data_IF_496172221252
#
_entry.id   IF_496172221252
#
_cell.length_a   1.000
_cell.length_b   1.000
_cell.length_c   1.000
_cell.angle_alpha   90.00
_cell.angle_beta   90.00
_cell.angle_gamma   90.00
#
_symmetry.space_group_name_H-M   'P 1'
#
loop_
_entity.id
_entity.type
_entity.pdbx_description
1 polymer ?
#
# COMPACT_ATOMS: atom_id res chain seq x y z
N UNK A 1 3.29 -26.24 12.25
CA UNK A 1 2.39 -25.22 11.95
C UNK A 1 2.67 -24.15 12.81
N UNK A 2 1.94 -22.45 12.24
CA UNK A 2 2.49 -21.44 12.09
C UNK A 2 1.39 -20.92 13.40
N UNK A 3 2.15 -20.20 13.89
CA UNK A 3 1.69 -19.77 15.39
C UNK A 3 0.66 -18.65 14.69
N UNK A 4 -0.94 -18.54 15.04
CA UNK A 4 -1.80 -17.38 14.89
C UNK A 4 -0.88 -16.15 15.84
N UNK A 5 -1.89 -15.10 14.94
CA UNK A 5 -1.33 -13.61 15.91
C UNK A 5 -2.24 -13.58 17.06
N UNK A 6 -1.98 -13.27 18.20
CA UNK A 6 -1.83 -13.31 19.99
C UNK A 6 -3.63 -12.07 19.74
N UNK A 7 -4.26 -12.29 20.43
CA UNK A 7 -5.76 -11.96 20.69
C UNK A 7 -5.07 -10.46 21.24
N UNK A 8 -4.28 -10.26 22.27
CA UNK A 8 -3.88 -8.91 22.83
C UNK A 8 -2.72 -7.89 21.63
N UNK A 9 -2.48 -8.68 20.72
CA UNK A 9 -2.32 -7.76 19.04
C UNK A 9 -3.37 -7.21 18.61
N UNK A 10 -4.65 -7.76 18.57
CA UNK A 10 -6.00 -7.93 17.72
C UNK A 10 -6.01 -6.73 18.49
N UNK A 11 -6.69 -6.73 20.01
CA UNK A 11 -6.53 -5.47 21.34
C UNK A 11 -6.02 -4.44 20.99
N UNK A 12 -4.60 -4.69 20.81
CA UNK A 12 -4.00 -3.76 20.73
C UNK A 12 -4.46 -3.08 19.41
N UNK A 13 -4.40 -3.72 17.98
CA UNK A 13 -4.67 -2.50 17.21
C UNK A 13 -6.31 -1.74 16.99
N UNK A 14 -7.10 -2.61 17.28
CA UNK A 14 -8.58 -2.27 17.70
C UNK A 14 -8.60 -0.69 18.39
N UNK A 15 -7.45 -1.14 20.17
CA UNK A 15 -7.35 0.54 20.74
C UNK A 15 -6.62 1.30 20.19
N UNK A 16 -5.40 1.11 19.47
CA UNK A 16 -4.68 2.22 18.84
C UNK A 16 -4.82 2.86 17.53
N UNK A 17 -5.34 1.79 16.49
CA UNK A 17 -5.32 1.76 15.09
C UNK A 17 -7.25 2.02 14.49
N UNK A 18 -7.37 2.40 15.60
CA UNK A 18 -9.08 2.07 14.92
C UNK A 18 -9.48 1.62 13.79
N UNK A 19 -10.52 0.75 13.30
CA UNK A 19 -10.86 0.63 12.10
C UNK A 19 -11.97 1.57 12.10
N UNK A 20 -12.39 2.22 11.15
CA UNK A 20 -14.00 3.45 10.79
C UNK A 20 -14.20 3.37 9.58
N UNK A 21 -15.40 3.88 9.15
CA UNK A 21 -15.74 3.69 7.24
C UNK A 21 -16.09 5.31 7.34
N UNK A 22 -15.59 5.42 5.86
CA UNK A 22 -15.89 6.69 5.34
C UNK A 22 -16.87 6.54 4.81
N UNK A 23 -17.82 7.52 4.82
CA UNK A 23 -18.99 7.04 3.24
C UNK A 23 -18.93 8.63 2.43
N UNK A 24 -18.96 7.59 0.91
CA UNK A 24 -18.67 9.16 -0.38
C UNK A 24 -20.10 9.39 -0.95
N UNK A 25 -19.84 10.51 -1.45
CA UNK A 25 -21.39 10.82 -1.47
C UNK A 25 -22.32 9.65 -2.98
N UNK A 26 -21.36 8.72 -3.51
CA UNK A 26 -21.74 8.25 -4.35
C UNK A 26 -22.69 6.94 -3.36
N UNK A 27 -22.55 6.83 -2.28
CA UNK A 27 -23.11 5.86 -1.81
C UNK A 27 -21.85 4.65 -1.07
N UNK A 28 -20.77 4.51 -1.74
CA UNK A 28 -19.62 3.87 -1.63
C UNK A 28 -19.27 4.18 -0.25
N UNK A 29 -18.35 3.10 0.71
CA UNK A 29 -17.90 3.29 1.39
C UNK A 29 -16.01 2.67 1.32
N UNK A 30 -15.32 3.58 1.77
CA UNK A 30 -14.05 2.95 2.22
C UNK A 30 -13.65 2.88 3.71
N UNK A 31 -13.43 2.03 4.06
CA UNK A 31 -12.83 0.99 5.05
C UNK A 31 -11.59 2.11 5.56
N UNK A 32 -10.82 2.31 7.13
CA UNK A 32 -9.78 3.18 6.93
C UNK A 32 -9.51 2.53 8.52
N UNK A 33 -8.13 2.36 8.66
CA UNK A 33 -7.76 2.58 10.14
C UNK A 33 -6.81 3.91 10.31
N UNK A 34 -7.43 4.32 11.54
CA UNK A 34 -6.40 5.79 11.73
C UNK A 34 -5.94 6.00 13.52
N UNK A 35 -4.75 6.88 13.57
CA UNK A 35 -4.83 7.27 14.36
C UNK A 35 -3.84 8.89 14.69
N UNK A 36 -3.97 9.15 15.76
CA UNK A 36 -3.68 10.83 15.56
C UNK A 36 -4.42 11.80 15.13
N UNK A 37 -5.82 11.47 15.25
CA UNK A 37 -6.92 12.14 14.48
C UNK A 37 -6.76 14.06 15.19
N UNK A 38 -6.21 14.20 16.55
CA UNK A 38 -6.61 15.51 16.92
C UNK A 38 -4.84 15.73 16.66
N UNK A 39 -4.19 15.45 16.05
CA UNK A 39 -2.57 15.81 15.90
C UNK A 39 -2.17 17.02 15.05
N UNK A 40 -1.51 18.16 15.58
CA UNK A 40 -1.41 18.97 14.38
C UNK A 40 -0.10 18.81 13.31
N UNK A 41 0.43 18.21 13.57
CA UNK A 41 1.46 17.51 12.67
C UNK A 41 1.09 17.21 11.07
N UNK A 42 2.08 16.31 10.47
CA UNK A 42 1.80 16.04 9.02
C UNK A 42 0.63 14.53 8.80
N UNK A 43 -0.25 14.64 8.08
CA UNK A 43 -0.79 14.02 7.72
C UNK A 43 -0.40 13.02 6.50
N UNK A 44 -0.12 11.71 6.90
CA UNK A 44 -0.21 9.82 5.96
C UNK A 44 -1.41 9.58 5.39
N UNK A 45 -1.37 9.49 4.42
CA UNK A 45 -2.39 8.80 3.82
C UNK A 45 -1.49 7.58 3.01
N UNK A 46 -1.09 6.56 3.94
CA UNK A 46 -0.95 5.32 3.38
C UNK A 46 -1.82 3.99 2.47
N UNK A 47 -1.54 3.74 1.38
CA UNK A 47 -1.90 2.60 0.81
C UNK A 47 -1.08 1.60 0.36
N UNK A 48 -2.03 0.15 0.97
CA UNK A 48 -0.72 -1.12 1.28
C UNK A 48 -1.01 -1.85 -0.35
N UNK A 49 -0.27 -3.08 -0.31
CA UNK A 49 0.03 -4.04 -1.44
C UNK A 49 -0.75 -4.57 -1.33
N UNK A 50 -1.07 -5.82 -2.92
CA UNK A 50 -1.68 -6.47 -3.24
C UNK A 50 -2.43 -7.75 -2.25
N UNK A 51 -1.31 -8.16 -1.29
CA UNK A 51 -1.55 -9.33 -0.18
C UNK A 51 -1.64 -8.88 1.28
N UNK A 52 -2.16 -7.21 0.92
CA UNK A 52 -2.13 -6.90 2.52
C UNK A 52 -3.40 -6.01 2.96
N UNK A 53 -3.30 -5.47 4.07
CA UNK A 53 -4.85 -4.39 4.57
C UNK A 53 -4.40 -3.30 5.13
N UNK A 54 -5.36 -2.43 5.48
CA UNK A 54 -4.88 -1.15 6.28
C UNK A 54 -3.94 -1.45 7.85
N UNK A 55 -4.12 -2.70 8.49
CA UNK A 55 -3.92 -2.49 9.46
C UNK A 55 -2.14 -3.55 9.65
N UNK A 56 -2.06 -3.66 8.48
CA UNK A 56 -0.16 -4.11 8.44
C UNK A 56 0.84 -2.56 8.62
N UNK A 57 0.16 -1.46 8.68
CA UNK A 57 0.73 -0.29 8.88
C UNK A 57 1.07 0.21 10.69
N UNK A 58 0.22 -0.76 11.29
CA UNK A 58 -0.12 -0.34 12.44
C UNK A 58 1.23 0.08 13.35
N UNK A 59 2.65 -0.56 13.13
CA UNK A 59 3.65 -0.41 14.48
C UNK A 59 4.27 1.33 13.56
N UNK A 60 4.32 1.56 12.51
CA UNK A 60 4.94 2.45 11.47
C UNK A 60 3.56 3.67 11.98
N UNK A 61 2.58 3.42 11.80
CA UNK A 61 1.38 4.15 12.17
C UNK A 61 1.62 4.92 13.85
N UNK A 62 1.56 4.03 14.61
CA UNK A 62 1.65 4.38 15.99
C UNK A 62 3.35 5.25 16.41
N UNK A 63 4.18 4.90 15.18
CA UNK A 63 5.61 5.70 15.58
C UNK A 63 5.52 6.69 14.87
N UNK A 64 4.32 7.03 13.93
CA UNK A 64 4.63 8.06 13.79
C UNK A 64 3.43 9.36 14.34
N UNK A 65 2.44 8.49 14.97
CA UNK A 65 1.72 9.23 15.94
C UNK A 65 2.53 9.98 17.54
N UNK A 66 3.07 9.06 17.95
CA UNK A 66 4.24 9.61 18.75
C UNK A 66 4.78 10.65 18.14
N UNK A 67 5.31 11.00 17.28
CA UNK A 67 5.79 12.20 16.34
C UNK A 67 4.88 13.20 15.73
N UNK A 68 3.54 13.49 16.96
CA UNK A 68 2.50 14.27 16.77
C UNK A 68 1.65 14.25 14.83
N UNK A 69 2.16 13.09 14.19
CA UNK A 69 1.33 12.92 12.89
C UNK A 69 -0.28 12.29 13.12
N UNK A 70 -0.88 12.56 12.13
CA UNK A 70 -2.41 11.53 11.91
C UNK A 70 -1.74 10.79 10.47
N UNK A 71 -2.26 9.56 10.81
CA UNK A 71 -2.09 8.75 10.29
C UNK A 71 -3.57 8.01 9.65
N UNK A 72 -3.40 7.92 8.59
CA UNK A 72 -4.74 7.56 7.84
C UNK A 72 -4.23 6.24 6.92
N UNK A 73 -4.60 4.55 7.07
CA UNK A 73 -3.99 3.63 6.24
C UNK A 73 -5.38 3.12 5.68
N UNK A 74 -5.60 3.19 3.83
CA UNK A 74 -7.02 2.51 3.28
C UNK A 74 -7.05 1.48 3.46
N UNK A 75 -8.13 0.61 3.48
CA UNK A 75 -8.78 -0.62 3.08
C UNK A 75 -9.20 -0.37 1.58
N UNK A 76 -8.04 -1.01 0.47
CA UNK A 76 -8.26 -0.97 -0.80
C UNK A 76 -10.00 -1.00 -1.38
N UNK A 77 -10.20 -0.92 -2.65
CA UNK A 77 -11.43 -1.29 -3.15
C UNK A 77 -11.41 -2.63 -3.00
N UNK A 78 -13.00 -3.55 -2.72
CA UNK A 78 -12.62 -4.69 -2.51
C UNK A 78 -11.60 -5.47 -0.90
N UNK A 79 -11.42 -4.68 -0.27
CA UNK A 79 -10.35 -5.37 0.94
C UNK A 79 -11.62 -4.79 2.24
N UNK A 80 -11.32 -5.38 3.40
CA UNK A 80 -11.88 -5.05 4.58
C UNK A 80 -13.21 -4.95 4.46
N UNK A 81 -13.86 -3.77 4.52
CA UNK A 81 -15.33 -3.45 4.58
C UNK A 81 -15.05 -2.77 3.34
N UNK A 82 -14.17 -2.17 2.67
CA UNK A 82 -14.48 -1.32 1.54
C UNK A 82 -15.41 -1.61 0.17
N UNK A 83 -16.08 -0.76 0.00
CA UNK A 83 -16.56 -1.02 -1.49
C UNK A 83 -15.58 -1.39 -2.57
N UNK A 84 -16.17 -2.30 -3.43
CA UNK A 84 -15.42 -2.72 -4.37
C UNK A 84 -15.75 -1.66 -5.70
N UNK A 85 -14.63 -1.57 -6.77
CA UNK A 85 -14.74 -0.56 -8.01
C UNK A 85 -16.02 -1.83 -8.82
N UNK A 86 -16.62 -0.75 -9.59
CA UNK A 86 -17.30 -1.51 -10.27
C UNK A 86 -17.09 -2.52 -11.51
N UNK A 87 -15.87 -1.46 -11.92
CA UNK A 87 -15.49 -2.43 -13.08
C UNK A 87 -14.56 -3.97 -13.05
N UNK A 88 -14.94 -4.81 -13.46
CA UNK A 88 -13.82 -6.63 -13.26
C UNK A 88 -12.56 -6.48 -13.09
N UNK A 89 -12.11 -5.14 -14.44
CA UNK A 89 -11.45 -5.32 -14.71
C UNK A 89 -10.67 -3.70 -14.29
N UNK A 90 -10.48 -3.30 -13.56
CA UNK A 90 -10.11 -1.76 -12.91
C UNK A 90 -9.17 -1.50 -13.18
N UNK A 91 -8.99 -0.29 -13.56
CA UNK A 91 -7.61 0.36 -14.03
C UNK A 91 -7.71 1.66 -12.56
N UNK A 92 -5.94 1.68 -12.81
CA UNK A 92 -5.14 3.31 -11.42
C UNK A 92 -6.17 4.04 -11.58
N UNK A 93 -7.09 4.74 -12.49
CA UNK A 93 -8.25 6.00 -12.10
C UNK A 93 -9.22 5.19 -11.71
N UNK A 94 -9.75 4.20 -11.31
CA UNK A 94 -10.62 3.67 -10.73
C UNK A 94 -10.54 3.37 -9.14
N UNK A 95 -9.04 3.14 -9.04
CA UNK A 95 -8.62 2.72 -7.51
C UNK A 95 -8.53 4.92 -6.98
N UNK A 96 -7.78 5.67 -7.44
CA UNK A 96 -7.31 6.98 -7.52
C UNK A 96 -8.72 7.49 -7.28
N UNK A 97 -10.09 7.47 -8.37
CA UNK A 97 -11.06 8.27 -7.68
C UNK A 97 -11.39 7.68 -6.42
N UNK A 98 -11.89 6.15 -6.12
CA UNK A 98 -11.74 5.85 -4.80
C UNK A 98 -11.30 6.95 -3.69
N UNK A 99 -9.92 7.03 -4.34
CA UNK A 99 -8.67 7.60 -3.11
C UNK A 99 -9.27 8.82 -3.04
N UNK A 100 -9.41 9.65 -3.96
CA UNK A 100 -10.15 11.00 -4.45
C UNK A 100 -11.23 11.20 -3.06
N UNK A 101 -12.30 10.53 -3.50
CA UNK A 101 -13.50 10.69 -2.74
C UNK A 101 -13.30 10.26 -1.09
N UNK A 102 -12.02 9.14 -1.06
CA UNK A 102 -12.06 9.48 0.62
C UNK A 102 -11.38 10.22 0.93
N UNK A 103 -10.67 11.41 0.36
CA UNK A 103 -9.73 12.79 0.70
C UNK A 103 -9.94 13.74 0.90
N UNK A 104 -11.73 13.70 -0.05
CA UNK A 104 -12.83 14.43 0.04
C UNK A 104 -13.76 14.88 1.54
N UNK A 105 -14.05 13.42 1.43
CA UNK A 105 -14.77 12.81 2.79
C UNK A 105 -14.09 12.98 4.28
N UNK A 106 -12.83 12.35 3.91
CA UNK A 106 -12.20 13.06 5.65
C UNK A 106 -11.92 14.85 5.39
N UNK A 107 -11.86 15.44 4.76
CA UNK A 107 -11.73 16.95 4.20
C UNK A 107 -9.88 17.39 4.26
N UNK A 108 -9.03 16.26 3.76
CA UNK A 108 -8.12 16.53 4.03
C UNK A 108 -7.49 17.45 2.52
N UNK A 109 -6.87 18.63 3.37
CA UNK A 109 -6.52 19.37 2.59
C UNK A 109 -4.73 19.71 1.96
N UNK A 110 -4.31 18.82 3.20
CA UNK A 110 -2.47 18.84 2.10
C UNK A 110 -1.98 17.71 3.12
N UNK A 111 -1.34 16.35 2.39
CA UNK A 111 -0.65 15.34 2.67
C UNK A 111 0.04 14.54 2.50
N UNK A 112 0.84 13.95 3.11
CA UNK A 112 1.74 13.12 2.69
C UNK A 112 1.12 11.55 1.92
N UNK A 113 1.67 11.08 0.97
CA UNK A 113 0.69 10.06 0.33
C UNK A 113 1.67 8.67 -0.01
N UNK A 114 1.63 7.73 0.70
CA UNK A 114 2.41 6.53 0.79
C UNK A 114 1.56 5.69 -0.04
N UNK A 115 2.39 4.93 -0.99
CA UNK A 115 1.92 3.93 -1.47
C UNK A 115 3.09 2.60 -1.59
N UNK A 116 2.70 1.65 -0.94
CA UNK A 116 3.59 0.07 -1.24
C UNK A 116 3.18 -0.65 -2.03
N UNK A 117 3.84 -1.20 -2.56
CA UNK A 117 3.70 -2.17 -3.69
C UNK A 117 2.20 -1.47 -4.91
N UNK A 118 1.47 -2.77 -4.75
CA UNK A 118 -0.02 -2.21 -5.52
C UNK A 118 -0.26 -0.76 -5.24
N UNK A 119 -0.16 -0.26 -4.18
CA UNK A 119 -0.65 0.52 -3.35
C UNK A 119 0.06 2.43 -4.23
N UNK A 120 1.24 1.46 -4.70
CA UNK A 120 2.25 2.63 -5.59
C UNK A 120 1.63 2.93 -6.87
N UNK A 121 1.15 1.83 -7.36
CA UNK A 121 0.12 2.56 -8.74
C UNK A 121 -0.88 3.35 -8.48
N UNK A 122 -1.40 3.28 -7.39
CA UNK A 122 -2.92 4.34 -7.23
C UNK A 122 -2.40 5.59 -6.82
N UNK A 123 -1.23 5.21 -5.86
CA UNK A 123 -0.62 6.67 -5.48
C UNK A 123 -0.29 7.20 -6.60
N UNK A 124 0.54 6.57 -7.57
CA UNK A 124 1.13 7.34 -8.73
C UNK A 124 0.94 7.80 -9.76
N UNK A 125 -0.89 7.37 -9.48
CA UNK A 125 -1.72 7.98 -10.85
C UNK A 125 -2.02 9.28 -10.06
N UNK A 126 -2.89 9.30 -8.79
CA UNK A 126 -3.31 10.05 -7.69
C UNK A 126 -2.23 11.48 -8.13
N UNK A 127 -0.74 11.08 -8.29
CA UNK A 127 -0.21 12.23 -7.75
C UNK A 127 0.66 12.49 -9.54
N UNK A 128 -0.62 12.00 -10.53
CA UNK A 128 0.58 12.26 -11.38
C UNK A 128 0.02 13.73 -12.00
N UNK A 129 0.76 14.37 -13.25
CA UNK A 129 0.38 15.77 -13.40
C UNK A 129 -1.01 15.80 -14.16
N UNK A 130 -1.66 16.81 -13.60
CA UNK A 130 -3.10 16.87 -14.21
C UNK A 130 -4.12 16.29 -13.36
N UNK A 131 -3.65 15.58 -12.18
CA UNK A 131 -4.41 14.97 -11.52
C UNK A 131 -5.00 15.87 -10.19
N UNK A 132 -6.57 15.59 -10.29
CA UNK A 132 -7.44 16.58 -9.31
C UNK A 132 -6.78 16.55 -7.55
N UNK A 133 -6.43 15.46 -7.25
CA UNK A 133 -5.81 15.27 -5.81
C UNK A 133 -3.91 15.85 -5.94
N UNK A 134 -3.51 16.31 -7.04
CA UNK A 134 -1.84 16.94 -7.04
C UNK A 134 -1.52 17.75 -6.26
N UNK A 135 -2.77 19.02 -6.18
CA UNK A 135 -2.42 20.23 -5.63
C UNK A 135 -2.16 20.11 -3.68
N UNK A 136 -3.25 18.87 -3.74
CA UNK A 136 -2.73 18.33 -1.88
C UNK A 136 -2.12 17.29 -1.57
N UNK A 137 -1.19 17.11 -2.32
CA UNK A 137 -0.35 16.05 -2.01
C UNK A 137 0.63 16.93 -2.22
N UNK A 138 1.13 16.55 -0.63
CA UNK A 138 2.72 17.44 -0.70
C UNK A 138 3.96 16.86 -0.78
N UNK A 139 4.19 15.98 -0.66
CA UNK A 139 4.80 14.70 -0.94
C UNK A 139 4.63 13.21 -0.95
N UNK A 140 5.19 12.89 -2.48
CA UNK A 140 4.80 11.49 -2.76
C UNK A 140 5.56 10.22 -2.63
N UNK A 141 5.86 9.18 -1.07
CA UNK A 141 6.57 8.30 -0.79
C UNK A 141 6.23 6.49 -1.48
N UNK A 142 6.94 6.48 -2.25
CA UNK A 142 6.84 5.17 -3.21
C UNK A 142 7.58 3.68 -1.84
N UNK A 143 6.75 3.08 -1.72
CA UNK A 143 7.80 1.82 -0.94
C UNK A 143 7.80 0.27 -1.57
N UNK A 144 8.84 -0.01 -2.28
CA UNK A 144 8.93 -0.93 -3.04
C UNK A 144 8.20 -1.51 -4.05
N UNK A 145 7.54 0.22 -5.01
CA UNK A 145 6.37 0.50 -5.85
C UNK A 145 6.26 -1.25 -6.99
N UNK A 146 5.41 -1.09 -6.87
CA UNK A 146 5.14 -2.37 -8.25
C UNK A 146 5.14 -1.13 -9.50
N UNK A 147 5.23 -1.46 -10.73
CA UNK A 147 5.60 -1.12 -11.96
C UNK A 147 4.19 -1.32 -12.76
N UNK A 148 4.01 -2.57 -12.50
CA UNK A 148 2.45 -3.08 -12.95
C UNK A 148 3.23 -3.37 -14.94
N UNK A 149 2.48 -4.01 -15.39
CA UNK A 149 2.22 -4.84 -16.70
C UNK A 149 1.62 -4.68 -17.65
N UNK A 150 0.52 -3.52 -17.37
CA UNK A 150 -0.20 -2.58 -18.65
C UNK A 150 1.07 -1.56 -20.12
N UNK A 151 2.34 -1.75 -19.70
CA UNK A 151 3.46 -0.86 -20.46
C UNK A 151 3.22 -2.01 -21.83
N UNK A 152 3.41 -1.37 -23.14
CA UNK A 152 3.56 -1.98 -24.32
C UNK A 152 4.68 -2.78 -24.13
N UNK A 153 4.76 -3.86 -24.63
CA UNK A 153 5.59 -5.06 -24.88
C UNK A 153 5.39 -5.59 -23.61
N UNK A 154 5.03 -5.84 -22.88
CA UNK A 154 5.28 -6.90 -21.99
C UNK A 154 3.28 -7.49 -21.72
N UNK A 155 2.83 -7.32 -22.75
CA UNK A 155 1.25 -8.49 -23.32
C UNK A 155 1.35 -9.69 -22.47
N UNK A 156 2.83 -10.85 -22.70
CA UNK A 156 3.16 -11.67 -22.59
C UNK A 156 3.13 -11.86 -21.35
N UNK A 157 3.88 -11.10 -20.29
CA UNK A 157 4.29 -11.29 -18.78
C UNK A 157 2.85 -10.94 -18.03
N UNK A 158 1.83 -9.76 -18.46
CA UNK A 158 0.73 -9.43 -18.06
C UNK A 158 -0.10 -10.68 -17.79
N UNK A 159 -0.26 -11.07 -19.20
CA UNK A 159 -1.29 -12.54 -19.33
C UNK A 159 -0.62 -13.71 -18.29
N UNK A 160 0.76 -13.84 -18.19
CA UNK A 160 1.27 -15.10 -17.28
C UNK A 160 1.32 -14.82 -16.01
N UNK A 161 1.12 -13.66 -15.63
CA UNK A 161 1.15 -13.06 -14.17
C UNK A 161 -0.07 -12.87 -13.43
N UNK A 162 -1.51 -12.30 -14.73
CA UNK A 162 -2.44 -12.75 -14.72
C UNK A 162 -3.23 -13.94 -14.49
N UNK A 163 -2.64 -15.17 -14.77
CA UNK A 163 -3.27 -16.49 -15.38
C UNK A 163 -3.20 -17.25 -13.58
N UNK A 164 -1.27 -16.78 -13.83
CA UNK A 164 -0.83 -17.43 -12.10
C UNK A 164 -1.48 -17.39 -11.00
N UNK A 165 -1.85 -15.67 -10.98
CA UNK A 165 -2.03 -15.20 -9.62
C UNK A 165 -4.01 -15.90 -9.53
N UNK A 166 -4.73 -15.78 -10.74
CA UNK A 166 -5.93 -15.91 -10.81
C UNK A 166 -5.95 -17.55 -10.27
N UNK A 167 -5.27 -18.41 -11.07
CA UNK A 167 -5.23 -19.86 -10.89
C UNK A 167 -5.01 -20.10 -9.37
N UNK A 168 -3.95 -19.47 -8.59
CA UNK A 168 -3.58 -19.59 -6.87
C UNK A 168 -4.76 -19.60 -6.55
N UNK A 169 -5.27 -17.95 -6.56
CA UNK A 169 -6.52 -17.78 -5.80
C UNK A 169 -7.22 -19.17 -5.79
N UNK A 170 -7.90 -19.80 -7.28
CA UNK A 170 -8.89 -20.44 -7.31
C UNK A 170 -8.08 -21.69 -6.62
N UNK A 171 -7.08 -22.21 -6.98
CA UNK A 171 -6.62 -23.45 -6.44
C UNK A 171 -6.59 -23.71 -4.91
N UNK A 172 -5.78 -22.62 -4.51
CA UNK A 172 -5.50 -22.90 -3.33
C UNK A 172 -6.38 -21.75 -2.25
N UNK A 173 -7.22 -20.92 -2.84
CA UNK A 173 -7.67 -20.08 -1.74
C UNK A 173 -6.98 -19.12 -0.92
N UNK A 174 -7.83 -18.02 -0.32
CA UNK A 174 -6.83 -17.13 0.50
C UNK A 174 -6.25 -17.79 1.61
N UNK A 175 -6.96 -18.80 2.58
CA UNK A 175 -5.96 -19.13 3.33
C UNK A 175 -4.37 -20.04 3.58
N UNK A 176 -4.34 -20.97 2.52
CA UNK A 176 -3.35 -21.66 1.69
C UNK A 176 -2.22 -20.64 1.21
N UNK A 177 -2.99 -19.28 0.78
CA UNK A 177 -1.73 -18.41 0.41
C UNK A 177 -1.48 -17.70 1.33
N UNK A 178 -2.41 -17.18 2.62
CA UNK A 178 -1.96 -16.15 3.85
C UNK A 178 -0.90 -17.10 4.59
N UNK A 179 -0.77 -18.37 4.63
CA UNK A 179 0.58 -19.54 5.23
C UNK A 179 1.48 -19.24 5.08
N UNK A 180 1.81 -19.08 3.79
CA UNK A 180 2.76 -19.05 3.36
C UNK A 180 3.67 -17.26 2.62
N UNK A 181 2.95 -16.53 3.38
CA UNK A 181 2.82 -15.20 2.43
C UNK A 181 3.86 -14.55 3.22
N UNK A 182 4.43 -14.88 4.21
CA UNK A 182 5.82 -14.21 4.97
C UNK A 182 7.06 -14.23 4.00
N UNK A 183 7.01 -15.64 3.73
CA UNK A 183 8.19 -16.18 3.07
C UNK A 183 8.54 -15.75 1.65
N UNK A 184 7.73 -14.36 1.29
CA UNK A 184 8.33 -13.57 0.26
C UNK A 184 8.13 -12.31 0.26
N UNK A 185 7.32 -11.92 1.33
CA UNK A 185 7.09 -10.26 1.92
C UNK A 185 8.12 -9.91 2.40
N UNK A 186 8.68 -10.73 3.58
CA UNK A 186 9.87 -10.82 4.58
C UNK A 186 10.88 -11.28 4.23
N UNK A 187 12.30 -10.66 5.17
CA UNK A 187 13.61 -11.24 4.77
C UNK A 187 13.69 -12.18 5.47
N UNK A 188 14.58 -12.85 4.94
CA UNK A 188 15.27 -14.34 6.40
C UNK A 188 15.17 -14.24 7.59
N UNK A 189 15.47 -12.92 7.99
CA UNK A 189 15.54 -12.17 9.41
C UNK A 189 14.55 -11.83 9.89
N UNK A 190 13.39 -11.38 9.15
CA UNK A 190 12.19 -11.06 9.97
C UNK A 190 11.74 -11.81 11.25
N UNK A 191 11.50 -10.89 12.57
CA UNK A 191 11.02 -11.81 13.78
C UNK A 191 9.34 -12.52 13.34
N UNK A 192 9.20 -13.37 14.63
CA UNK A 192 7.88 -14.12 14.17
C UNK A 192 6.41 -13.14 14.40
N UNK A 193 6.47 -11.62 15.57
CA UNK A 193 5.85 -10.89 15.29
C UNK A 193 5.24 -10.57 13.58
N UNK A 194 6.17 -10.00 12.53
CA UNK A 194 6.12 -9.79 11.55
C UNK A 194 5.52 -10.88 10.28
N UNK A 195 6.18 -12.23 10.68
CA UNK A 195 5.59 -12.91 9.95
C UNK A 195 4.04 -13.29 10.28
N UNK A 196 3.67 -13.41 11.53
CA UNK A 196 2.15 -13.31 11.73
C UNK A 196 0.85 -12.24 11.40
N UNK A 197 1.64 -10.86 11.68
CA UNK A 197 1.06 -9.35 10.96
C UNK A 197 0.82 -9.93 9.41
N UNK A 198 1.75 -10.36 8.43
CA UNK A 198 1.88 -10.44 7.24
C UNK A 198 0.75 -11.55 6.96
N UNK A 199 0.84 -12.89 7.51
CA UNK A 199 -0.42 -14.13 7.14
C UNK A 199 -1.48 -13.49 7.64
N UNK A 200 -1.86 -13.02 8.86
CA UNK A 200 -2.58 -12.53 9.21
C UNK A 200 -3.99 -11.71 8.31
N UNK A 201 -3.07 -10.44 7.95
CA UNK A 201 -3.47 -9.45 6.96
C UNK A 201 -3.73 -9.91 5.55
N UNK A 202 -3.33 -10.99 4.90
CA UNK A 202 -3.25 -11.73 3.58
C UNK A 202 -4.59 -12.85 4.07
N UNK A 203 -4.70 -13.27 5.30
CA UNK A 203 -5.62 -14.29 5.60
C UNK A 203 -7.52 -13.74 5.63
N UNK A 204 -7.54 -12.07 5.81
CA UNK A 204 -8.49 -11.44 5.75
C UNK A 204 -8.97 -11.00 4.46
N UNK A 205 -8.32 -11.23 3.47
CA UNK A 205 -8.68 -10.62 2.05
C UNK A 205 -9.95 -11.21 1.14
N UNK A 206 -10.86 -10.58 0.59
CA UNK A 206 -11.93 -10.68 -0.05
C UNK A 206 -11.47 -11.64 -1.22
N UNK A 207 -11.59 -12.58 -1.73
CA UNK A 207 -11.30 -13.12 -2.82
C UNK A 207 -11.27 -12.60 -4.35
N UNK A 208 -12.70 -11.91 -3.80
CA UNK A 208 -13.15 -10.66 -5.14
C UNK A 208 -12.35 -9.78 -5.58
N UNK A 209 -12.45 -9.10 -4.18
CA UNK A 209 -11.46 -8.02 -3.91
C UNK A 209 -10.01 -7.75 -4.61
N UNK A 210 -9.15 -9.44 -3.76
CA UNK A 210 -7.61 -9.53 -4.63
C UNK A 210 -8.02 -10.02 -6.02
N UNK A 211 -8.97 -11.01 -6.58
CA UNK A 211 -8.96 -10.70 -7.98
C UNK A 211 -9.13 -9.18 -8.91
N UNK A 212 -9.54 -8.17 -8.39
CA UNK A 212 -9.68 -7.04 -9.10
C UNK A 212 -8.03 -6.48 -8.90
N UNK A 213 -7.95 -6.36 -7.73
CA UNK A 213 -6.29 -5.77 -7.63
C UNK A 213 -5.17 -6.70 -8.37
N UNK A 214 -5.33 -7.91 -8.84
CA UNK A 214 -5.28 -8.54 -10.16
C UNK A 214 -4.94 -7.75 -11.00
N UNK A 215 -6.10 -7.51 -12.02
CA UNK A 215 -6.53 -7.09 -12.97
C UNK A 215 -5.82 -5.95 -12.60
N UNK A 216 -6.07 -4.58 -12.00
CA UNK A 216 -5.34 -3.52 -11.79
C UNK A 216 -3.65 -3.70 -11.96
N UNK A 217 -2.95 -4.94 -10.92
CA UNK A 217 -1.71 -4.78 -11.21
C UNK A 217 -1.56 -5.04 -12.60
N UNK A 218 -2.51 -5.96 -13.78
CA UNK A 218 -1.71 -6.22 -14.40
C UNK A 218 -1.96 -5.57 -15.55
N UNK A 219 -2.88 -4.46 -15.55
CA UNK A 219 -3.43 -3.96 -16.44
C UNK A 219 -2.89 -2.23 -16.45
N UNK A 220 -1.86 -2.08 -14.98
CA UNK A 220 -1.32 -0.68 -15.31
C UNK A 220 -0.03 -0.27 -15.37
N UNK A 221 0.23 0.85 -15.84
CA UNK A 221 2.16 1.38 -16.30
C UNK A 221 2.50 2.33 -15.47
N UNK A 222 2.46 1.98 -14.37
CA UNK A 222 2.97 3.22 -13.44
C UNK A 222 4.49 3.99 -13.57
N UNK A 223 5.34 3.39 -14.88
CA UNK A 223 6.13 4.59 -14.94
C UNK A 223 5.53 5.87 -16.24
N UNK A 224 4.01 5.07 -16.99
CA UNK A 224 3.25 6.13 -17.45
C UNK A 224 3.16 7.29 -16.72
N UNK A 225 2.80 7.33 -15.51
CA UNK A 225 2.21 8.09 -14.59
C UNK A 225 3.21 9.28 -14.05
N UNK A 226 4.81 8.79 -14.18
CA UNK A 226 5.59 9.17 -13.62
C UNK A 226 6.29 10.04 -14.47
N UNK A 227 7.38 11.47 -14.16
CA UNK A 227 7.22 12.08 -12.49
C UNK A 227 5.95 12.50 -12.17
N UNK A 228 5.56 12.70 -10.89
CA UNK A 228 4.08 13.21 -10.54
C UNK A 228 5.13 14.36 -10.26
N UNK A 229 3.50 15.34 -10.13
CA UNK A 229 3.40 16.80 -10.09
C UNK A 229 4.36 17.39 -8.93
N UNK A 230 4.66 16.62 -8.04
CA UNK A 230 5.15 17.52 -6.40
C UNK A 230 6.61 16.36 -6.00
N UNK A 231 7.37 16.92 -5.09
CA UNK A 231 8.27 16.06 -5.04
C UNK A 231 8.40 14.74 -4.36
N UNK A 232 8.97 13.90 -5.00
CA UNK A 232 8.92 12.16 -4.75
C UNK A 232 10.34 11.80 -3.99
N UNK A 233 9.87 10.45 -3.17
CA UNK A 233 10.93 9.52 -2.50
C UNK A 233 10.91 8.57 -3.25
N UNK A 234 11.72 7.50 -3.24
CA UNK A 234 11.56 5.92 -3.51
C UNK A 234 12.22 5.07 -2.92
N UNK A 235 11.69 3.99 -2.23
CA UNK A 235 12.32 3.08 -0.99
C UNK A 235 12.07 1.91 -1.37
N UNK A 236 13.07 0.95 -1.44
CA UNK A 236 13.05 -0.49 -1.18
C UNK A 236 13.49 -1.35 -0.28
N UNK A 237 13.18 -2.26 0.09
CA UNK A 237 13.84 -3.15 1.09
C UNK A 237 14.81 -3.83 0.42
N UNK A 238 16.10 -3.72 1.19
CA UNK A 238 17.40 -4.56 0.47
C UNK A 238 17.46 -5.70 -0.09
N UNK A 239 16.07 -6.82 0.88
CA UNK A 239 16.67 -8.28 0.66
C UNK A 239 14.89 -8.26 -0.16
N UNK A 240 14.11 -7.25 -0.70
CA UNK A 240 12.64 -7.64 -1.47
C UNK A 240 13.09 -8.04 -2.70
N UNK A 241 12.47 -9.28 -2.95
CA UNK A 241 12.18 -10.63 -3.93
C UNK A 241 10.89 -10.28 -4.54
N UNK A 242 10.06 -9.39 -4.30
CA UNK A 242 8.70 -9.36 -5.40
C UNK A 242 9.05 -8.27 -6.39
N UNK A 243 9.32 -6.99 -5.96
CA UNK A 243 9.36 -5.80 -6.53
C UNK A 243 10.97 -5.38 -6.11
N UNK A 244 12.22 -6.14 -6.54
CA UNK A 244 13.25 -6.30 -6.56
C UNK A 244 13.83 -4.89 -6.50
N UNK A 245 15.03 -4.90 -5.48
CA UNK A 245 15.84 -3.37 -6.08
C UNK A 245 15.93 -2.40 -7.24
N UNK A 246 16.53 -3.52 -8.40
CA UNK A 246 16.64 -3.28 -9.45
C UNK A 246 15.32 -2.91 -10.30
N UNK A 247 14.41 -3.56 -9.86
CA UNK A 247 13.06 -3.08 -10.29
C UNK A 247 12.51 -1.82 -10.12
N UNK A 248 12.49 -1.28 -8.91
CA UNK A 248 12.17 0.14 -7.95
C UNK A 248 13.33 1.12 -8.06
N UNK A 249 14.74 0.78 -9.14
CA UNK A 249 15.62 1.32 -9.41
C UNK A 249 15.23 1.82 -10.52
N UNK A 250 14.50 1.68 -11.84
CA UNK A 250 13.79 1.85 -13.03
C UNK A 250 12.69 2.56 -12.67
N UNK A 251 11.44 2.60 -11.37
CA UNK A 251 11.14 4.02 -10.78
C UNK A 251 11.61 4.96 -10.25
N UNK A 252 12.73 4.81 -9.46
CA UNK A 252 13.34 5.95 -8.98
C UNK A 252 13.61 6.94 -9.76
N UNK A 253 14.69 5.94 -11.21
CA UNK A 253 15.42 6.65 -12.18
C UNK A 253 14.14 7.64 -13.54
N UNK A 254 12.84 6.74 -13.46
CA UNK A 254 12.05 7.63 -13.84
C UNK A 254 11.49 8.68 -13.75
N UNK A 255 11.70 9.03 -11.98
CA UNK A 255 11.09 10.19 -11.18
C UNK A 255 12.81 10.85 -11.31
N UNK A 256 13.86 10.29 -11.33
CA UNK A 256 14.76 11.21 -11.10
C UNK A 256 15.08 11.66 -9.86
N UNK A 257 15.08 10.86 -9.27
CA UNK A 257 16.14 10.60 -8.20
C UNK A 257 16.67 9.40 -7.47
N UNK A 258 17.14 9.30 -6.60
CA UNK A 258 17.61 8.07 -6.11
C UNK A 258 17.11 6.93 -5.40
N UNK A 259 17.17 5.66 -5.73
CA UNK A 259 16.11 4.74 -4.95
C UNK A 259 17.52 4.67 -3.37
N UNK A 260 16.27 4.75 -2.14
CA UNK A 260 17.21 4.48 -0.80
C UNK A 260 16.63 3.04 -0.98
N UNK A 261 18.06 2.04 -0.10
CA UNK A 261 17.53 0.73 0.13
C UNK A 261 17.40 0.84 1.68
N UNK A 262 16.25 0.23 2.12
CA UNK A 262 16.08 -0.32 3.53
C UNK A 262 16.66 -1.47 3.95
N UNK A 263 17.89 -1.77 4.82
CA UNK A 263 18.82 -2.66 5.54
C UNK A 263 17.71 -3.69 6.16
N UNK A 264 18.02 -4.79 5.71
CA UNK A 264 17.64 -5.85 6.40
C UNK A 264 15.92 -6.25 6.27
N UNK A 265 15.60 -5.18 5.53
CA UNK A 265 13.96 -5.84 5.16
C UNK A 265 13.41 -6.01 3.89
N UNK A 266 12.87 -7.00 3.70
CA UNK A 266 12.00 -7.58 2.43
C UNK A 266 11.04 -6.51 1.93
N UNK A 267 10.04 -7.11 1.23
CA UNK A 267 8.93 -6.40 0.65
C UNK A 267 8.41 -5.20 1.28
N UNK A 268 7.70 -6.20 2.65
CA UNK A 268 6.66 -5.51 3.50
C UNK A 268 7.46 -4.79 4.91
N UNK A 269 8.49 -4.06 4.31
CA UNK A 269 9.41 -3.36 5.24
C UNK A 269 8.45 -2.60 6.51
N UNK A 270 7.98 -1.94 6.01
CA UNK A 270 7.02 -1.09 6.88
C UNK A 270 6.49 -2.26 7.95
N UNK A 271 5.98 -3.25 7.81
CA UNK A 271 5.86 -4.52 8.89
C UNK A 271 6.77 -5.05 9.63
N UNK A 272 8.70 -5.14 8.43
CA UNK A 272 9.56 -5.76 9.13
C UNK A 272 10.45 -4.60 10.10
N UNK A 273 10.29 -3.47 9.17
CA UNK A 273 11.17 -2.43 9.50
C UNK A 273 10.82 -1.13 10.15
N UNK A 274 9.48 -0.97 11.65
CA UNK A 274 8.74 0.33 11.16
C UNK A 274 9.11 1.10 11.91
N UNK A 275 10.50 1.26 12.60
CA UNK A 275 11.21 2.39 13.00
C UNK A 275 11.78 3.13 11.71
N UNK A 276 12.51 2.36 10.70
CA UNK A 276 13.21 3.01 9.81
C UNK A 276 12.34 3.52 9.04
N UNK A 277 10.83 3.11 8.56
CA UNK A 277 9.81 3.89 7.64
C UNK A 277 9.17 4.97 8.35
N UNK A 278 9.28 4.77 9.56
CA UNK A 278 8.28 5.75 10.21
C UNK A 278 9.58 7.16 9.97
N UNK A 279 11.18 7.24 10.43
CA UNK A 279 12.09 7.48 10.59
C UNK A 279 12.27 8.30 9.29
N UNK A 280 12.15 7.04 8.02
CA UNK A 280 11.70 7.59 6.29
C UNK A 280 10.72 8.74 6.40
N UNK A 281 9.46 8.55 6.78
CA UNK A 281 8.21 9.06 6.47
C UNK A 281 8.65 10.67 7.07
N UNK A 282 8.83 10.62 8.44
CA UNK A 282 8.64 11.45 9.02
C UNK A 282 10.14 12.72 8.11
N UNK A 283 11.32 12.22 7.53
CA UNK A 283 12.11 13.12 6.78
C UNK A 283 11.62 13.85 5.48
N UNK A 284 10.48 12.79 5.14
CA UNK A 284 10.01 13.02 3.59
C UNK A 284 9.11 13.90 3.83
N UNK A 285 8.15 13.84 4.89
CA UNK A 285 6.74 15.12 5.50
C UNK A 285 8.06 16.46 5.58
N UNK A 286 9.31 16.65 6.20
CA UNK A 286 9.41 17.92 6.44
C UNK A 286 9.77 18.35 5.03
N UNK A 287 9.67 18.28 3.94
CA UNK A 287 10.33 18.41 3.10
C UNK A 287 8.55 18.73 1.85
N UNK A 288 7.86 18.84 2.97
CA UNK A 288 6.11 18.81 1.63
C UNK A 288 5.99 20.31 2.04
#
# INVERSE_FOLDING_TARGET
>A
MNAPLADSELARLDARFAARSAALPGGEVVSVRECGAGNAGPVFVCLHGIGSGAASWLEAALLLEAQGARVIAWEAPGYGASTPVAPAQPKAADYAQRLQGLVDALDLERFVLVGHSLGAITAGHAARQGSPLASRIGQLVLISPAAGYGAPGKEEAQQRVRAQRLATLKQEGIAAMAAKADQRLLSANACELSRQWVRWNMGRLNASGYAQAVELLCGADLLADLPPAMPVHVACGAEDVVTTPESCTQVAARCGVPLELLASAGHASYVEQPWTVAALLLREANKA
#
